data_IF_126857352531
#
_entry.id   IF_126857352531
#
_cell.length_a   1.000
_cell.length_b   1.000
_cell.length_c   1.000
_cell.angle_alpha   90.00
_cell.angle_beta   90.00
_cell.angle_gamma   90.00
#
_symmetry.space_group_name_H-M   'P 1'
#
loop_
_entity.id
_entity.type
_entity.pdbx_description
1 polymer ?
#
# COMPACT_ATOMS: atom_id res chain seq x y z
N UNK A 1 15.61 1.80 1.75
CA UNK A 1 15.39 0.78 0.98
C UNK A 1 14.44 1.81 -0.31
N UNK A 2 13.45 1.14 0.00
CA UNK A 2 12.41 2.25 -0.88
C UNK A 2 12.97 3.26 -1.47
N UNK A 3 13.03 4.10 -0.52
CA UNK A 3 13.64 5.31 -0.58
C UNK A 3 15.14 5.29 -1.82
N UNK A 4 15.86 4.08 -1.92
CA UNK A 4 16.75 4.34 -2.90
C UNK A 4 16.14 4.03 -4.29
N UNK A 5 14.83 3.18 -4.62
CA UNK A 5 14.14 3.53 -5.97
C UNK A 5 13.38 4.77 -5.97
N UNK A 6 13.56 6.10 -5.43
CA UNK A 6 12.45 7.06 -5.80
C UNK A 6 12.13 7.27 -6.92
N UNK A 7 11.28 7.54 -7.62
CA UNK A 7 11.15 7.42 -8.37
C UNK A 7 10.58 5.92 -9.59
N UNK A 8 11.57 5.08 -9.31
CA UNK A 8 11.08 3.98 -10.11
C UNK A 8 10.27 3.05 -8.92
N UNK A 9 9.94 2.88 -8.19
CA UNK A 9 8.80 2.33 -7.51
C UNK A 9 8.25 2.52 -6.69
N UNK A 10 6.61 2.01 -7.16
CA UNK A 10 5.27 3.06 -6.38
C UNK A 10 4.61 1.78 -5.78
N UNK A 11 4.66 2.00 -4.29
CA UNK A 11 4.50 1.38 -3.26
C UNK A 11 2.90 1.91 -3.00
N UNK A 12 1.99 0.95 -3.16
CA UNK A 12 0.61 0.57 -2.74
C UNK A 12 0.26 -0.16 -1.52
N UNK A 13 -0.77 0.45 -0.74
CA UNK A 13 -1.04 -0.04 0.58
C UNK A 13 -2.69 -0.32 0.00
N UNK A 14 -2.99 -2.02 0.54
CA UNK A 14 -3.98 -1.98 0.29
C UNK A 14 -4.81 -3.08 1.49
N UNK A 15 -6.24 -2.49 2.45
CA UNK A 15 -6.63 -2.91 3.42
C UNK A 15 -6.93 -4.00 3.42
N UNK A 16 -6.61 -5.12 4.44
CA UNK A 16 -7.14 -6.47 4.89
C UNK A 16 -7.17 -6.60 6.14
N UNK A 17 -8.43 -5.95 7.01
CA UNK A 17 -8.79 -5.85 7.93
C UNK A 17 -9.43 -7.26 8.59
N UNK A 18 -8.95 -8.61 9.02
CA UNK A 18 -8.85 -9.68 9.54
C UNK A 18 -10.72 -9.39 10.28
N UNK A 19 -11.34 -10.28 10.40
CA UNK A 19 -12.20 -10.28 10.87
C UNK A 19 -12.47 -10.55 12.55
N UNK A 20 -11.19 -11.60 13.14
CA UNK A 20 -11.11 -11.77 13.93
C UNK A 20 -10.34 -10.86 14.99
N UNK A 21 -10.03 -9.75 14.14
CA UNK A 21 -9.47 -8.65 14.93
C UNK A 21 -10.29 -7.03 15.25
N UNK A 22 -11.24 -7.20 16.59
CA UNK A 22 -11.93 -6.26 16.72
C UNK A 22 -11.64 -4.69 16.01
N UNK A 23 -10.58 -4.21 16.20
CA UNK A 23 -9.73 -2.84 15.78
C UNK A 23 -9.89 -3.07 14.60
N UNK A 24 -9.33 -3.78 13.52
CA UNK A 24 -8.24 -3.84 12.70
C UNK A 24 -9.16 -3.21 11.47
N UNK A 25 -10.52 -3.37 11.27
CA UNK A 25 -11.45 -2.32 10.35
C UNK A 25 -11.85 -0.82 10.67
N UNK A 26 -12.01 -0.39 12.08
CA UNK A 26 -11.43 1.07 12.59
C UNK A 26 -9.65 1.38 12.40
N UNK A 27 -9.10 0.58 12.24
CA UNK A 27 -7.79 1.10 12.30
C UNK A 27 -7.57 1.26 10.91
N UNK A 28 -8.08 0.56 9.95
CA UNK A 28 -8.01 0.71 8.37
C UNK A 28 -8.45 1.79 8.05
N UNK A 29 -9.93 2.22 8.67
CA UNK A 29 -10.85 3.79 8.33
C UNK A 29 -9.73 4.63 8.58
N UNK A 30 -9.26 4.46 10.04
CA UNK A 30 -8.33 6.02 10.49
C UNK A 30 -7.30 6.01 9.71
N UNK A 31 -6.44 5.19 9.09
CA UNK A 31 -5.34 5.43 8.41
C UNK A 31 -6.02 6.13 7.01
N UNK A 32 -6.79 5.90 6.37
CA UNK A 32 -7.75 5.99 4.89
C UNK A 32 -7.71 7.64 5.44
N UNK A 33 -8.67 8.01 6.55
CA UNK A 33 -8.54 8.77 7.07
C UNK A 33 -7.82 10.09 7.40
N UNK A 34 -6.85 9.33 7.51
CA UNK A 34 -5.49 9.89 7.82
C UNK A 34 -4.51 10.94 6.45
N UNK A 35 -4.85 9.77 5.43
CA UNK A 35 -4.37 10.08 3.77
C UNK A 35 -5.34 11.33 3.52
N UNK A 36 -6.53 11.55 4.19
CA UNK A 36 -6.78 12.89 3.57
C UNK A 36 -6.78 13.85 4.33
N UNK A 37 -5.59 13.89 5.09
CA UNK A 37 -5.03 14.87 5.90
C UNK A 37 -3.06 14.69 5.54
N UNK A 38 -3.19 13.93 4.97
CA UNK A 38 -1.53 13.53 4.37
C UNK A 38 -0.59 12.49 5.13
N UNK A 39 -0.88 12.22 6.13
CA UNK A 39 -0.63 11.88 7.60
C UNK A 39 -0.86 10.09 7.21
N UNK A 40 -0.65 9.40 6.14
CA UNK A 40 -0.88 8.40 6.01
C UNK A 40 0.04 7.57 6.41
N UNK A 41 0.95 7.08 6.22
CA UNK A 41 2.16 6.45 6.54
C UNK A 41 3.01 7.14 8.16
N UNK A 42 2.95 7.91 8.34
CA UNK A 42 3.17 7.80 9.71
C UNK A 42 2.01 7.51 10.89
N UNK A 43 0.41 7.94 10.52
CA UNK A 43 -0.77 6.99 11.20
C UNK A 43 -0.63 5.48 11.16
N UNK A 44 -0.13 4.74 9.92
CA UNK A 44 0.12 3.40 9.86
C UNK A 44 1.20 3.14 10.63
N UNK A 45 2.36 4.09 10.85
CA UNK A 45 3.49 2.99 11.19
C UNK A 45 3.03 3.44 12.87
N UNK A 46 2.81 4.40 13.67
CA UNK A 46 2.01 3.75 14.96
C UNK A 46 1.08 3.09 15.34
N UNK A 47 0.00 3.09 14.44
CA UNK A 47 -0.90 2.02 14.66
C UNK A 47 -0.13 0.27 14.52
N UNK A 48 0.71 0.48 13.57
CA UNK A 48 1.94 -0.94 13.82
C UNK A 48 2.51 -1.02 14.89
N UNK A 49 3.07 -0.03 15.56
CA UNK A 49 3.87 -0.06 16.90
C UNK A 49 3.46 0.33 18.16
N UNK A 50 2.00 -0.05 17.73
CA UNK A 50 0.85 0.20 19.10
C UNK A 50 -0.16 -1.61 18.85
N UNK A 51 0.32 -2.15 18.38
CA UNK A 51 -0.85 -2.60 17.28
C UNK A 51 -1.02 -3.72 18.68
N UNK A 52 -1.23 -4.46 19.81
CA UNK A 52 -1.53 -4.95 21.02
C UNK A 52 -2.38 -4.27 21.98
N UNK A 53 -2.42 -2.91 21.19
CA UNK A 53 -3.29 -1.77 22.53
C UNK A 53 -4.33 -0.88 21.04
N UNK A 54 -4.40 -1.56 20.16
CA UNK A 54 -5.15 -0.80 19.42
C UNK A 54 -6.54 -0.62 20.22
N UNK A 55 -7.59 0.46 20.06
CA UNK A 55 -8.75 0.46 20.09
C UNK A 55 -9.05 1.65 19.57
N UNK A 56 -10.13 2.22 20.05
CA UNK A 56 -10.70 3.80 18.96
C UNK A 56 -9.85 5.28 20.26
N UNK A 57 -9.82 4.77 21.92
CA UNK A 57 -9.05 6.22 22.47
C UNK A 57 -7.92 5.73 21.53
N UNK A 58 -6.93 4.73 21.75
CA UNK A 58 -5.79 4.43 20.90
C UNK A 58 -5.81 5.30 19.47
N UNK A 59 -6.32 5.00 18.45
CA UNK A 59 -6.49 5.42 17.47
C UNK A 59 -6.80 7.12 17.50
N UNK A 60 -7.47 7.75 18.08
CA UNK A 60 -7.49 8.92 18.56
C UNK A 60 -6.63 10.04 19.19
N UNK A 61 -5.38 9.33 19.75
CA UNK A 61 -4.11 9.41 20.78
C UNK A 61 -3.50 9.15 19.88
N UNK A 62 -3.33 8.44 19.15
CA UNK A 62 -2.38 8.85 17.31
C UNK A 62 -2.60 9.74 16.54
N UNK A 63 -3.70 10.64 16.29
CA UNK A 63 -4.32 11.67 15.49
C UNK A 63 -3.76 12.43 16.49
N UNK A 64 -4.37 12.74 17.63
CA UNK A 64 -3.10 13.74 18.09
C UNK A 64 -2.51 13.67 17.93
N UNK A 65 -1.56 12.97 18.45
CA UNK A 65 0.10 13.09 18.64
C UNK A 65 0.89 13.38 17.09
N UNK A 66 -0.02 13.00 16.08
CA UNK A 66 0.49 13.80 14.72
C UNK A 66 -0.63 14.84 14.24
N UNK A 67 -1.20 15.36 15.62
CA UNK A 67 -1.55 16.54 15.31
C UNK A 67 -3.05 16.86 14.04
N UNK A 68 -3.43 16.14 14.00
CA UNK A 68 -4.40 15.80 12.69
C UNK A 68 -5.84 16.34 13.75
N UNK A 69 -6.75 16.82 12.97
CA UNK A 69 -8.08 17.31 13.23
C UNK A 69 -8.80 15.76 13.55
N UNK A 70 -8.80 16.00 14.71
CA UNK A 70 -9.45 14.48 15.10
C UNK A 70 -10.86 14.48 15.04
N UNK A 71 -12.23 15.82 14.85
CA UNK A 71 -13.25 15.20 14.27
C UNK A 71 -13.27 15.11 13.34
N UNK A 72 -12.45 15.42 12.22
CA UNK A 72 -12.54 15.53 10.86
C UNK A 72 -12.09 14.01 10.58
N UNK A 73 -10.94 13.60 11.18
CA UNK A 73 -10.92 12.08 11.70
C UNK A 73 -11.47 11.22 11.04
N UNK A 74 -12.73 11.43 12.52
CA UNK A 74 -13.91 10.65 12.91
C UNK A 74 -14.73 10.65 12.28
N UNK A 75 -15.27 12.14 11.76
CA UNK A 75 -16.49 11.97 10.18
C UNK A 75 -15.45 11.06 9.34
N UNK A 76 -14.51 11.34 8.75
CA UNK A 76 -14.17 10.48 7.49
C UNK A 76 -14.31 8.85 7.74
N UNK A 77 -13.47 9.04 8.78
CA UNK A 77 -13.89 7.27 9.08
C UNK A 77 -14.82 6.31 8.76
N UNK A 78 -15.88 6.95 8.74
CA UNK A 78 -17.31 6.83 8.91
C UNK A 78 -17.66 7.47 7.54
N UNK A 79 -17.18 7.94 6.53
CA UNK A 79 -16.93 7.85 5.42
C UNK A 79 -17.38 7.02 4.61
N UNK A 80 -18.54 6.90 3.38
CA UNK A 80 -19.13 6.35 2.43
C UNK A 80 -17.69 5.75 1.45
N UNK A 81 -16.79 6.33 1.41
CA UNK A 81 -15.98 6.36 0.42
C UNK A 81 -14.96 5.61 0.97
N UNK A 82 -14.78 5.82 2.23
CA UNK A 82 -13.27 5.16 2.87
C UNK A 82 -14.26 3.54 3.04
N UNK A 83 -15.33 3.22 3.43
CA UNK A 83 -15.97 2.23 3.93
C UNK A 83 -16.13 1.21 2.36
N UNK A 84 -16.41 2.10 1.18
CA UNK A 84 -16.08 1.47 0.13
C UNK A 84 -14.83 1.12 -0.27
N UNK A 85 -13.67 1.61 -0.07
CA UNK A 85 -12.05 1.39 -0.46
C UNK A 85 -11.68 -0.08 0.13
N UNK A 86 -11.94 -0.09 1.70
CA UNK A 86 -11.60 -0.92 2.38
C UNK A 86 -12.65 -2.64 1.68
N UNK A 87 -13.41 -2.20 1.25
CA UNK A 87 -14.52 -3.48 1.29
C UNK A 87 -14.22 -3.85 -0.48
N UNK A 88 -13.78 -2.60 -1.67
CA UNK A 88 -12.90 -3.24 -2.36
C UNK A 88 -11.55 -3.83 -2.18
N UNK A 89 -10.82 -3.45 -1.57
CA UNK A 89 -9.30 -3.96 -1.33
C UNK A 89 -9.52 -5.47 -0.44
N UNK A 90 -10.57 -5.52 0.47
CA UNK A 90 -11.43 -6.85 0.97
C UNK A 90 -11.64 -8.31 -0.31
N UNK A 91 -12.29 -8.09 -1.21
CA UNK A 91 -12.88 -7.91 -2.31
C UNK A 91 -11.70 -8.24 -3.16
N UNK A 92 -10.88 -7.43 -3.71
CA UNK A 92 -9.67 -8.11 -4.69
C UNK A 92 -8.59 -8.95 -3.73
N UNK A 93 -8.76 -8.97 -2.73
CA UNK A 93 -7.56 -10.19 -2.17
C UNK A 93 -8.48 -11.51 -2.47
N UNK A 94 -10.14 -11.68 -1.81
CA UNK A 94 -10.40 -13.09 -2.17
C UNK A 94 -10.63 -13.12 -3.46
N UNK A 95 -10.67 -12.51 -4.33
CA UNK A 95 -10.56 -12.84 -5.76
C UNK A 95 -9.23 -13.18 -6.30
N UNK A 96 -7.99 -12.71 -5.82
CA UNK A 96 -6.85 -13.86 -5.73
C UNK A 96 -6.34 -14.88 -5.06
N UNK A 97 -7.47 -15.67 -4.10
CA UNK A 97 -6.45 -16.68 -3.38
C UNK A 97 -5.52 -15.95 -2.46
N UNK A 98 -5.73 -14.97 -1.90
CA UNK A 98 -4.67 -14.22 -0.47
C UNK A 98 -5.36 -14.55 0.79
N UNK A 99 -4.89 -15.43 1.64
CA UNK A 99 -5.54 -15.76 2.43
C UNK A 99 -4.97 -14.99 4.10
N UNK A 100 -3.73 -14.28 3.63
CA UNK A 100 -3.04 -13.93 4.73
C UNK A 100 -2.23 -12.57 5.09
N UNK A 101 -1.93 -11.85 5.85
CA UNK A 101 -1.47 -10.66 6.30
C UNK A 101 -0.12 -10.76 6.55
N UNK A 102 0.75 -10.01 6.29
CA UNK A 102 0.78 -8.81 5.22
C UNK A 102 1.22 -9.93 3.97
N UNK A 103 0.97 -9.85 2.57
CA UNK A 103 0.89 -10.19 1.82
C UNK A 103 1.61 -8.87 0.65
N UNK A 104 2.58 -9.37 -0.34
CA UNK A 104 3.44 -8.33 -0.85
C UNK A 104 3.34 -8.96 -2.31
N UNK A 105 3.26 -7.95 -3.20
CA UNK A 105 3.33 -8.53 -4.12
C UNK A 105 4.17 -6.82 -5.62
N UNK A 106 4.95 -7.36 -6.33
CA UNK A 106 5.85 -7.10 -7.01
C UNK A 106 5.32 -6.90 -8.44
N UNK A 107 4.79 -5.95 -9.06
CA UNK A 107 3.96 -6.26 -10.30
C UNK A 107 2.91 -6.68 -10.94
N UNK A 108 2.33 -7.06 -9.95
CA UNK A 108 1.22 -8.21 -9.69
C UNK A 108 1.68 -9.75 -9.36
N UNK A 109 2.96 -9.94 -9.14
CA UNK A 109 3.56 -11.40 -8.54
C UNK A 109 3.61 -11.32 -7.25
N UNK A 110 3.05 -12.49 -6.46
CA UNK A 110 3.18 -12.65 -5.09
C UNK A 110 4.23 -13.04 -4.55
N UNK A 111 5.09 -12.27 -3.42
CA UNK A 111 6.17 -12.65 -3.21
C UNK A 111 6.41 -13.86 -2.04
N UNK A 112 6.35 -15.05 -2.77
CA UNK A 112 6.86 -16.49 -1.94
C UNK A 112 7.82 -16.02 -0.67
N UNK A 113 8.90 -15.80 -0.98
CA UNK A 113 9.92 -15.42 -0.17
C UNK A 113 10.22 -13.88 0.39
N UNK A 114 10.17 -13.81 1.85
CA UNK A 114 9.71 -12.23 2.07
C UNK A 114 11.54 -11.94 3.02
N UNK A 115 12.40 -12.47 2.46
CA UNK A 115 13.55 -11.69 2.81
C UNK A 115 14.38 -10.90 2.04
N UNK A 116 14.78 -10.05 2.70
CA UNK A 116 15.01 -8.76 2.24
C UNK A 116 15.65 -8.87 1.02
N UNK A 117 17.06 -9.86 0.91
CA UNK A 117 17.75 -9.72 -0.49
C UNK A 117 16.76 -10.16 -1.79
N UNK A 118 15.88 -11.24 -1.32
CA UNK A 118 14.64 -11.83 -2.46
C UNK A 118 13.81 -10.69 -3.26
N UNK A 119 13.54 -10.19 -2.27
CA UNK A 119 12.59 -8.39 -2.11
C UNK A 119 13.32 -7.66 -3.00
N UNK A 120 14.69 -6.81 -2.53
CA UNK A 120 15.33 -6.17 -3.42
C UNK A 120 15.93 -6.92 -5.14
N UNK A 121 15.93 -8.20 -5.06
CA UNK A 121 16.19 -9.02 -6.36
C UNK A 121 15.36 -9.14 -7.38
N UNK A 122 14.12 -9.25 -6.48
CA UNK A 122 12.79 -9.28 -7.77
C UNK A 122 12.45 -7.53 -8.25
N UNK A 123 13.20 -6.42 -7.31
CA UNK A 123 12.10 -5.16 -7.81
C UNK A 123 13.62 -5.13 -9.15
N UNK A 124 14.83 -5.53 -8.67
CA UNK A 124 15.99 -4.93 -9.64
C UNK A 124 15.85 -5.59 -11.20
N UNK A 125 15.58 -6.74 -10.98
CA UNK A 125 14.89 -7.71 -11.86
C UNK A 125 14.09 -6.93 -13.20
N UNK A 126 12.90 -6.52 -12.24
CA UNK A 126 11.61 -5.85 -12.80
C UNK A 126 12.18 -4.45 -13.63
N UNK A 127 12.94 -4.00 -12.52
CA UNK A 127 13.70 -2.70 -13.25
C UNK A 127 14.50 -2.71 -14.83
N UNK A 128 15.11 -3.68 -14.52
CA UNK A 128 16.21 -4.36 -15.88
C UNK A 128 15.29 -4.69 -16.90
N UNK A 129 14.52 -5.31 -16.79
CA UNK A 129 13.60 -5.96 -17.44
C UNK A 129 12.22 -4.64 -18.61
N UNK A 130 12.60 -3.53 -17.41
CA UNK A 130 11.36 -2.30 -18.28
C UNK A 130 12.17 -1.66 -18.97
N UNK A 131 13.62 -1.22 -18.49
CA UNK A 131 14.69 -0.41 -18.83
C UNK A 131 14.96 -1.32 -20.26
N UNK A 132 15.52 -2.59 -20.02
CA UNK A 132 15.35 -3.03 -21.87
C UNK A 132 14.89 -3.38 -22.37
N UNK A 133 13.60 -3.05 -22.05
CA UNK A 133 12.36 -4.03 -22.75
C UNK A 133 12.10 -2.42 -23.59
N UNK A 134 12.01 -1.32 -23.13
CA UNK A 134 12.38 0.28 -23.81
C UNK A 134 13.17 0.40 -24.50
N UNK A 135 14.39 -0.41 -24.60
CA UNK A 135 15.46 -0.28 -25.37
C UNK A 135 15.18 -1.07 -26.68
N UNK A 136 14.31 -2.38 -26.67
CA UNK A 136 14.29 -2.51 -27.90
C UNK A 136 12.71 -2.05 -28.51
N UNK A 137 12.12 -1.76 -28.29
CA UNK A 137 10.84 -0.62 -28.30
C UNK A 137 11.42 0.26 -29.06
N UNK A 138 12.04 0.76 -28.81
CA UNK A 138 13.01 2.38 -29.62
C UNK A 138 13.85 1.82 -30.75
N UNK A 139 14.36 0.75 -30.95
CA UNK A 139 15.12 0.11 -32.01
C UNK A 139 14.39 -0.23 -33.22
N UNK A 140 13.38 -0.55 -32.56
CA UNK A 140 12.08 -1.39 -33.88
C UNK A 140 11.46 -0.08 -34.05
N UNK A 141 12.10 0.73 -33.47
CA UNK A 141 10.85 2.31 -34.48
C UNK A 141 11.67 3.34 -34.95
N UNK A 142 13.33 2.67 -34.90
CA UNK A 142 13.95 3.32 -35.61
C UNK A 142 14.41 2.67 -37.24
N UNK A 143 14.07 1.05 -37.00
CA UNK A 143 13.95 0.92 -38.94
C UNK A 143 12.92 0.97 -39.59
N UNK A 144 11.58 1.72 -39.05
CA UNK A 144 10.78 1.84 -39.88
C UNK A 144 10.62 3.23 -40.63
N UNK A 145 11.52 3.80 -40.66
CA UNK A 145 11.74 5.28 -40.98
C UNK A 145 12.26 5.09 -41.96
N UNK A 146 13.27 4.43 -42.27
CA UNK A 146 14.57 4.09 -44.06
C UNK A 146 13.48 3.79 -44.88
N UNK A 147 12.40 3.29 -44.99
CA UNK A 147 11.89 2.83 -46.24
C UNK A 147 10.52 3.51 -47.12
N UNK A 148 10.66 4.88 -46.67
CA UNK A 148 9.66 5.67 -47.36
C UNK A 148 10.45 6.85 -48.56
#
# INVERSE_FOLDING_TARGET
MLETYAGDVKVVYKNFPLPGHRYARAAAAAALAAEMQGEFWAFHDLLFLNYRQIDLPKIMEIARDLSLDQQRLFRDMNAAGVITAIDRDVRERLRIGVNSTPSVFINGRLLRNRSFARFQADIENILDKLDHGAAISLSDAADDISDR
#
